data_IF_671044429678
#
_entry.id   IF_671044429678
#
_cell.length_a   1.000
_cell.length_b   1.000
_cell.length_c   1.000
_cell.angle_alpha   90.00
_cell.angle_beta   90.00
_cell.angle_gamma   90.00
#
_symmetry.space_group_name_H-M   'P 1'
#
loop_
_entity.id
_entity.type
_entity.pdbx_description
1 polymer ?
#
# COMPACT_ATOMS: atom_id res chain seq x y z
N UNK A 1 2.44 -35.35 18.96
CA UNK A 1 1.92 -33.36 19.02
C UNK A 1 0.69 -32.98 19.01
N UNK A 2 0.78 -32.16 20.16
CA UNK A 2 -0.57 -31.44 20.35
C UNK A 2 -1.18 -30.58 19.40
N UNK A 3 -2.62 -31.23 18.66
CA UNK A 3 -3.09 -30.23 18.02
C UNK A 3 -3.30 -29.25 18.80
N UNK A 4 -3.00 -27.85 18.24
CA UNK A 4 -3.52 -26.41 19.08
C UNK A 4 -5.26 -26.42 18.67
N UNK A 5 -5.15 -26.40 19.93
CA UNK A 5 -7.04 -25.70 19.53
C UNK A 5 -7.20 -24.53 19.60
N UNK A 6 -8.11 -23.73 18.29
CA UNK A 6 -7.23 -22.55 17.97
C UNK A 6 -9.52 -22.09 18.21
N UNK A 7 -9.85 -23.04 18.50
CA UNK A 7 -11.53 -22.14 18.62
C UNK A 7 -11.16 -21.88 20.38
N UNK A 8 -11.06 -22.85 20.89
CA UNK A 8 -11.15 -22.69 22.31
C UNK A 8 -10.08 -21.38 22.84
N UNK A 9 -8.81 -21.35 21.79
CA UNK A 9 -8.09 -20.18 22.08
C UNK A 9 -8.75 -18.81 21.61
N UNK A 10 -9.52 -18.63 20.15
CA UNK A 10 -10.66 -17.76 20.14
C UNK A 10 -11.02 -17.06 21.15
N UNK A 11 -12.08 -18.17 21.64
CA UNK A 11 -13.02 -17.82 22.59
C UNK A 11 -12.52 -17.48 24.19
N UNK A 12 -11.76 -17.87 24.61
CA UNK A 12 -10.94 -17.16 25.55
C UNK A 12 -10.57 -15.72 25.45
N UNK A 13 -10.39 -15.81 23.95
CA UNK A 13 -9.53 -14.45 23.61
C UNK A 13 -10.01 -13.31 23.38
N UNK A 14 -12.03 -13.72 23.19
CA UNK A 14 -12.95 -13.02 23.12
C UNK A 14 -13.66 -12.35 24.20
N UNK A 15 -13.53 -13.40 25.52
CA UNK A 15 -14.80 -13.22 26.61
C UNK A 15 -13.57 -13.37 27.62
N UNK A 16 -12.35 -13.71 27.83
CA UNK A 16 -12.12 -13.88 29.57
C UNK A 16 -10.51 -12.96 29.34
N UNK A 17 -10.02 -12.90 28.01
CA UNK A 17 -8.34 -12.41 27.68
C UNK A 17 -8.82 -10.64 28.37
N UNK A 18 -7.58 -10.85 29.56
CA UNK A 18 -7.37 -9.68 30.71
C UNK A 18 -6.03 -9.34 30.32
N UNK A 19 -5.94 -8.13 29.49
CA UNK A 19 -4.31 -8.07 28.95
C UNK A 19 -3.73 -7.08 30.09
N UNK A 20 -2.45 -6.94 30.73
CA UNK A 20 -1.80 -6.05 32.11
C UNK A 20 -2.03 -4.64 31.82
N UNK A 21 -2.14 -4.23 32.77
CA UNK A 21 -2.39 -2.41 32.43
C UNK A 21 -1.43 -1.85 31.92
N UNK A 22 -0.16 -2.25 32.06
CA UNK A 22 1.11 -1.53 31.55
C UNK A 22 1.75 -3.04 30.87
N UNK A 23 0.88 -3.56 30.10
CA UNK A 23 1.39 -4.67 29.01
C UNK A 23 2.21 -3.96 27.54
N UNK A 24 3.66 -4.54 27.80
CA UNK A 24 4.98 -4.09 26.74
C UNK A 24 4.40 -3.90 25.27
N UNK A 25 3.18 -5.08 25.29
CA UNK A 25 2.88 -5.33 24.00
C UNK A 25 1.77 -5.47 23.20
N UNK A 26 1.14 -4.70 23.81
CA UNK A 26 -0.41 -3.66 23.81
C UNK A 26 -0.71 -2.44 23.80
N UNK A 27 -1.14 -1.83 22.81
CA UNK A 27 -1.10 -0.39 22.53
C UNK A 27 -2.56 -0.48 23.12
N UNK A 28 -3.25 0.89 23.93
CA UNK A 28 -4.45 1.31 24.15
C UNK A 28 -4.67 2.99 23.67
N UNK A 29 -5.88 2.94 23.94
CA UNK A 29 -6.52 4.69 23.92
C UNK A 29 -5.47 5.01 22.39
N UNK A 30 -5.12 6.10 22.48
CA UNK A 30 -4.90 7.20 21.76
C UNK A 30 -3.58 6.46 20.65
N UNK A 31 -2.90 5.63 21.66
CA UNK A 31 -1.84 4.98 20.38
C UNK A 31 -2.17 3.91 19.61
N UNK A 32 -3.59 3.46 20.39
CA UNK A 32 -4.00 2.25 19.37
C UNK A 32 -4.60 2.59 18.08
N UNK A 33 -5.11 4.60 18.39
CA UNK A 33 -5.89 5.19 17.41
C UNK A 33 -5.10 5.53 16.52
N UNK A 34 -4.06 6.14 16.84
CA UNK A 34 -2.48 6.46 15.94
C UNK A 34 -2.35 4.90 15.26
N UNK A 35 -1.94 3.71 15.65
CA UNK A 35 -1.22 2.64 15.43
C UNK A 35 -2.76 2.28 14.22
N UNK A 36 -3.23 2.04 14.54
CA UNK A 36 -4.72 1.56 13.76
C UNK A 36 -4.84 2.50 12.07
N UNK A 37 -5.01 3.35 12.68
CA UNK A 37 -4.82 4.63 11.39
C UNK A 37 -3.39 4.50 10.72
N UNK A 38 -2.57 4.29 10.95
CA UNK A 38 -1.16 3.71 10.17
C UNK A 38 -1.35 2.48 9.97
N UNK A 39 -1.85 1.85 10.50
CA UNK A 39 -2.29 0.40 10.16
C UNK A 39 -3.48 0.58 8.82
N UNK A 40 -4.37 1.13 8.99
CA UNK A 40 -5.84 1.43 8.04
C UNK A 40 -4.94 2.02 6.67
N UNK A 41 -4.39 3.09 7.00
CA UNK A 41 -3.20 3.64 5.64
C UNK A 41 -2.43 2.41 5.40
N UNK A 42 -2.06 1.59 6.00
CA UNK A 42 -1.08 0.67 4.93
C UNK A 42 -2.14 -0.77 4.42
N UNK A 43 -3.20 -1.14 5.33
CA UNK A 43 -4.16 -2.23 5.18
C UNK A 43 -5.81 -2.07 4.25
N UNK A 44 -5.41 -0.68 3.58
CA UNK A 44 -6.75 -0.88 2.78
C UNK A 44 -6.65 -1.81 1.58
N UNK A 45 -6.35 -3.33 2.00
CA UNK A 45 -6.98 -4.77 1.52
C UNK A 45 -6.63 -4.83 0.11
N UNK A 46 -6.31 -4.05 -0.96
CA UNK A 46 -6.23 -3.25 -2.18
C UNK A 46 -5.66 -2.52 -2.25
N UNK A 47 -4.48 -2.73 -3.45
CA UNK A 47 -3.85 -1.43 -3.85
C UNK A 47 -4.54 -0.37 -4.05
N UNK A 48 -4.30 0.57 -3.00
CA UNK A 48 -4.86 1.80 -3.36
C UNK A 48 -5.10 2.71 -4.33
N UNK A 49 -5.92 3.35 -4.90
CA UNK A 49 -5.70 3.89 -6.32
C UNK A 49 -4.40 5.24 -6.11
N UNK A 50 -3.86 4.71 -7.51
CA UNK A 50 -2.35 5.57 -8.02
C UNK A 50 -3.26 7.36 -8.00
N UNK A 51 -4.74 7.13 -8.27
CA UNK A 51 -5.52 8.47 -8.35
C UNK A 51 -5.87 8.67 -6.64
N UNK A 52 -5.33 10.20 -6.24
CA UNK A 52 -5.46 10.46 -4.94
C UNK A 52 -7.25 10.87 -4.68
N UNK A 53 -7.84 11.12 -6.08
CA UNK A 53 -9.24 11.83 -5.55
C UNK A 53 -10.16 10.35 -6.11
N UNK A 54 -9.82 9.65 -6.54
CA UNK A 54 -10.65 8.13 -6.89
C UNK A 54 -11.59 8.16 -5.83
N UNK A 55 -12.73 8.03 -6.66
CA UNK A 55 -13.86 7.23 -6.10
C UNK A 55 -13.97 5.95 -5.28
N UNK A 56 -14.59 5.53 -4.01
CA UNK A 56 -14.59 4.56 -3.45
C UNK A 56 -14.89 3.08 -5.09
N UNK A 57 -14.28 2.00 -4.80
CA UNK A 57 -14.39 1.29 -5.89
C UNK A 57 -13.91 1.89 -7.77
N UNK A 58 -13.49 2.85 -7.54
CA UNK A 58 -12.64 3.09 -8.71
C UNK A 58 -11.71 2.92 -9.43
N UNK A 59 -11.09 1.93 -9.95
CA UNK A 59 -9.87 1.14 -10.50
C UNK A 59 -8.99 2.32 -11.43
N UNK A 60 -7.56 1.89 -11.36
CA UNK A 60 -6.99 3.02 -12.13
C UNK A 60 -7.29 2.22 -13.45
N UNK A 61 -6.65 3.38 -14.93
CA UNK A 61 -6.80 2.71 -15.93
C UNK A 61 -5.55 1.92 -16.47
N UNK A 62 -5.65 0.90 -16.89
CA UNK A 62 -4.20 -0.04 -17.46
C UNK A 62 -4.13 0.46 -19.17
N UNK A 63 -3.10 0.65 -19.12
CA UNK A 63 -2.15 0.51 -20.70
C UNK A 63 -0.82 -0.45 -21.04
N UNK A 64 -0.76 -1.26 -21.93
CA UNK A 64 0.28 -2.03 -21.93
C UNK A 64 0.59 -1.31 -23.18
N UNK A 65 2.28 -1.12 -23.21
CA UNK A 65 3.14 -0.80 -23.98
C UNK A 65 4.62 -1.41 -24.52
N UNK A 66 4.80 -1.50 -25.94
CA UNK A 66 5.88 -2.58 -26.02
C UNK A 66 7.21 -1.45 -25.87
N UNK A 67 8.18 -1.69 -25.34
CA UNK A 67 9.32 -0.84 -25.48
C UNK A 67 10.69 -1.65 -26.43
N UNK A 68 11.48 -0.69 -26.78
CA UNK A 68 12.43 -1.25 -27.03
C UNK A 68 13.71 -1.50 -25.76
N UNK A 69 14.35 -2.24 -26.17
CA UNK A 69 15.48 -2.72 -25.23
C UNK A 69 16.15 -1.46 -24.64
N UNK A 70 17.06 -1.00 -25.62
CA UNK A 70 17.50 0.01 -25.11
C UNK A 70 16.72 1.37 -24.35
N UNK A 71 15.50 1.57 -24.84
CA UNK A 71 14.97 2.65 -23.73
C UNK A 71 14.00 1.48 -22.19
N UNK A 72 13.40 0.21 -22.49
CA UNK A 72 13.64 -0.35 -21.15
C UNK A 72 14.97 -0.27 -20.44
N UNK A 73 16.19 -0.17 -20.82
CA UNK A 73 17.96 -0.25 -19.98
C UNK A 73 17.78 1.29 -19.24
N UNK A 74 17.18 2.08 -19.78
CA UNK A 74 17.26 3.70 -19.85
C UNK A 74 16.01 4.16 -18.69
N UNK A 75 15.14 3.12 -18.61
CA UNK A 75 13.91 3.64 -17.65
C UNK A 75 14.20 2.90 -16.30
N UNK A 76 14.77 1.31 -16.24
CA UNK A 76 15.44 0.57 -15.08
C UNK A 76 16.28 1.22 -14.71
N UNK A 77 17.21 2.27 -15.79
CA UNK A 77 18.70 2.84 -14.69
C UNK A 77 18.38 4.83 -14.07
N UNK A 78 16.91 5.16 -14.95
CA UNK A 78 16.64 5.74 -13.97
C UNK A 78 15.98 6.07 -12.56
N UNK A 79 15.18 4.69 -12.77
CA UNK A 79 14.38 4.11 -11.52
C UNK A 79 15.50 3.68 -10.61
N UNK A 80 16.32 3.28 -10.62
CA UNK A 80 17.35 2.64 -10.00
C UNK A 80 18.30 4.21 -9.22
N UNK A 81 18.43 4.84 -9.64
CA UNK A 81 19.49 5.97 -9.43
C UNK A 81 17.83 7.20 -8.75
N UNK A 82 16.80 7.25 -8.72
CA UNK A 82 16.29 8.23 -8.34
C UNK A 82 15.72 7.22 -7.04
N UNK A 83 15.88 5.62 -6.43
CA UNK A 83 15.39 5.09 -5.62
C UNK A 83 13.57 4.67 -5.50
N UNK A 84 13.00 4.46 -7.15
CA UNK A 84 11.45 4.71 -7.26
C UNK A 84 11.52 3.24 -8.27
N UNK A 85 9.76 3.07 -8.34
CA UNK A 85 9.20 2.12 -8.87
C UNK A 85 9.39 2.44 -10.85
N UNK A 86 9.66 1.53 -11.53
CA UNK A 86 9.45 2.10 -13.01
C UNK A 86 8.47 2.51 -13.17
N UNK A 87 7.08 1.81 -12.91
CA UNK A 87 5.66 2.63 -13.09
C UNK A 87 5.32 3.60 -12.34
N UNK A 88 6.18 4.53 -11.33
CA UNK A 88 6.08 5.78 -11.37
C UNK A 88 6.67 7.09 -11.64
N UNK A 89 7.87 6.37 -12.53
CA UNK A 89 8.38 7.64 -13.20
C UNK A 89 8.09 7.01 -14.73
N UNK A 90 7.46 6.06 -15.09
CA UNK A 90 6.71 6.34 -16.74
C UNK A 90 5.35 7.06 -16.12
N UNK A 91 4.80 7.17 -15.12
CA UNK A 91 3.50 7.79 -14.48
C UNK A 91 3.70 9.73 -14.83
N UNK A 92 5.03 10.20 -14.09
CA UNK A 92 5.35 10.99 -14.06
C UNK A 92 5.54 11.67 -15.30
N UNK A 93 6.23 10.65 -16.26
CA UNK A 93 7.12 11.13 -17.83
C UNK A 93 5.98 11.42 -18.54
N UNK A 94 4.16 10.63 -18.54
CA UNK A 94 3.13 10.60 -19.47
C UNK A 94 2.34 11.73 -18.64
N UNK A 95 2.56 12.07 -17.50
CA UNK A 95 1.86 13.22 -17.03
C UNK A 95 2.61 14.46 -17.61
N UNK A 96 3.86 14.89 -17.37
CA UNK A 96 4.72 16.02 -17.98
C UNK A 96 4.23 15.74 -19.37
N UNK A 97 4.67 14.67 -20.56
CA UNK A 97 4.47 15.24 -21.47
C UNK A 97 2.62 15.48 -22.21
N UNK A 98 1.57 15.07 -21.17
CA UNK A 98 0.83 15.56 -21.37
C UNK A 98 0.34 16.49 -20.61
N UNK A 99 0.97 17.62 -20.25
CA UNK A 99 1.07 18.94 -19.72
C UNK A 99 1.71 19.38 -20.16
N UNK A 100 2.48 19.41 -21.18
CA UNK A 100 3.50 20.27 -22.04
C UNK A 100 2.77 19.97 -23.34
N UNK A 101 1.93 19.39 -23.74
CA UNK A 101 1.08 19.07 -24.84
C UNK A 101 -0.18 19.11 -24.97
N UNK A 102 -0.80 19.44 -23.95
CA UNK A 102 -2.39 19.46 -23.90
C UNK A 102 -2.54 21.43 -24.64
N UNK A 103 -2.22 21.65 -23.87
CA UNK A 103 -1.71 23.34 -24.71
C UNK A 103 -1.80 23.71 -26.11
N UNK A 104 -1.67 23.38 -27.01
CA UNK A 104 -1.67 23.39 -28.67
C UNK A 104 -2.99 22.90 -29.18
#
# INVERSE_FOLDING_TARGET
>A
MTTKDYDAAAEWAETEMTLPKNSATARRGDQAAAYGKTVLERALGGRPSIDPDAAPGQHSKVRQVRLSQAVNDQLEAIAHHQHRRTSDVMRDALAEYLSTHSGR
#
